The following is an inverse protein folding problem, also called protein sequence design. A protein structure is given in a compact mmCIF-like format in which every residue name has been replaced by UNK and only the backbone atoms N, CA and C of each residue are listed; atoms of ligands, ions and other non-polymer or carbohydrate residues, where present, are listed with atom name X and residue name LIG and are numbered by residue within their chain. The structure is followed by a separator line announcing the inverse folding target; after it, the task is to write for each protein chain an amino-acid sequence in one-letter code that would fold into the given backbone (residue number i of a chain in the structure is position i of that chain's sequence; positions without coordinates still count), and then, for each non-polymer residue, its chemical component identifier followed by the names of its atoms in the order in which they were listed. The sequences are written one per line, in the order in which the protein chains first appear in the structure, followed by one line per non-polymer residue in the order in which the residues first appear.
data_IF_826966873824
#
_entry.id   IF_826966873824
#
_cell.length_a   1.000
_cell.length_b   1.000
_cell.length_c   1.000
_cell.angle_alpha   90.00
_cell.angle_beta   90.00
_cell.angle_gamma   90.00
#
_symmetry.space_group_name_H-M   'P 1'
#
loop_
_entity.id
_entity.type
_entity.pdbx_description
1 polymer ?
#
# COMPACT_ATOMS: atom_id res chain seq x y z
N UNK A 1 -5.77 78.23 -28.32
CA UNK A 1 -6.09 79.18 -29.98
C UNK A 1 -6.57 77.83 -30.78
N UNK A 2 -8.01 77.90 -30.58
CA UNK A 2 -9.31 77.13 -31.23
C UNK A 2 -9.45 77.81 -32.53
N UNK A 3 -8.96 77.61 -34.07
CA UNK A 3 -9.71 78.12 -35.32
C UNK A 3 -10.92 77.86 -35.67
N UNK A 4 -12.54 78.60 -35.67
CA UNK A 4 -13.79 77.99 -35.78
C UNK A 4 -13.17 77.42 -37.45
N UNK A 5 -13.64 76.13 -37.91
CA UNK A 5 -14.11 76.06 -39.23
C UNK A 5 -15.36 76.17 -39.14
N UNK A 6 -15.67 77.04 -40.42
CA UNK A 6 -17.15 77.71 -40.88
C UNK A 6 -17.74 76.39 -41.60
N UNK A 7 -18.63 75.81 -41.07
CA UNK A 7 -19.55 74.82 -42.04
C UNK A 7 -20.60 74.65 -40.95
N UNK A 8 -21.99 75.67 -41.11
CA UNK A 8 -22.76 75.90 -40.07
C UNK A 8 -24.08 74.75 -40.78
N UNK A 9 -24.10 73.34 -40.32
CA UNK A 9 -24.37 72.48 -40.50
C UNK A 9 -25.16 72.14 -38.56
N UNK A 10 -25.98 72.66 -37.83
CA UNK A 10 -26.32 72.22 -36.53
C UNK A 10 -27.18 70.65 -37.25
N UNK A 11 -26.10 69.33 -37.12
CA UNK A 11 -27.10 68.21 -37.28
C UNK A 11 -28.39 68.61 -36.40
N UNK A 12 -29.63 68.52 -36.34
CA UNK A 12 -30.15 68.06 -35.20
C UNK A 12 -30.67 66.66 -35.07
N UNK A 13 -29.62 66.30 -33.91
CA UNK A 13 -29.88 64.58 -33.19
C UNK A 13 -31.11 64.70 -32.92
N UNK A 14 -32.38 64.45 -33.71
CA UNK A 14 -33.90 64.34 -33.82
C UNK A 14 -33.78 63.19 -32.28
N UNK A 15 -34.35 63.28 -31.01
CA UNK A 15 -34.64 62.75 -29.95
C UNK A 15 -35.10 61.42 -30.75
N UNK A 16 -34.66 60.03 -30.12
CA UNK A 16 -35.27 58.74 -30.79
C UNK A 16 -36.69 58.41 -30.60
N UNK A 17 -37.52 58.03 -31.11
CA UNK A 17 -38.90 57.92 -31.15
C UNK A 17 -39.40 57.10 -30.37
N UNK A 18 -40.71 56.63 -29.72
CA UNK A 18 -40.96 55.78 -28.42
C UNK A 18 -41.05 54.59 -29.27
N UNK A 19 -40.99 54.37 -31.02
CA UNK A 19 -41.25 52.75 -31.32
C UNK A 19 -39.30 53.05 -31.17
N UNK A 20 -38.65 53.60 -31.32
CA UNK A 20 -37.18 52.92 -30.84
C UNK A 20 -36.14 52.80 -30.31
N UNK A 21 -37.21 53.58 -29.24
CA UNK A 21 -36.75 53.40 -27.49
C UNK A 21 -37.02 51.78 -27.52
N UNK A 22 -38.67 51.62 -27.62
CA UNK A 22 -38.86 50.15 -27.08
C UNK A 22 -38.35 49.15 -27.78
N UNK A 23 -38.11 49.17 -29.28
CA UNK A 23 -36.91 48.14 -29.97
C UNK A 23 -35.81 47.59 -29.37
N UNK A 24 -35.29 49.14 -29.03
CA UNK A 24 -33.96 48.69 -27.91
C UNK A 24 -34.05 48.00 -26.87
N UNK A 25 -35.05 48.61 -26.31
CA UNK A 25 -35.80 47.79 -25.16
C UNK A 25 -35.96 46.37 -25.02
N UNK A 26 -36.51 46.22 -26.31
CA UNK A 26 -37.11 45.24 -26.58
C UNK A 26 -35.89 43.56 -26.57
N UNK A 27 -34.64 44.32 -27.79
CA UNK A 27 -33.84 43.43 -28.27
C UNK A 27 -32.89 42.92 -27.40
N UNK A 28 -32.73 44.64 -25.99
CA UNK A 28 -31.59 44.01 -25.13
C UNK A 28 -32.48 43.14 -24.41
N UNK A 29 -33.06 42.98 -23.90
CA UNK A 29 -33.98 41.90 -23.33
C UNK A 29 -33.62 40.77 -23.60
N UNK A 30 -33.51 40.68 -25.09
CA UNK A 30 -33.55 39.37 -25.99
C UNK A 30 -32.08 38.88 -25.81
N UNK A 31 -31.12 39.97 -25.82
CA UNK A 31 -29.32 39.76 -25.93
C UNK A 31 -29.21 38.95 -24.13
N UNK A 32 -30.17 39.60 -23.53
CA UNK A 32 -30.19 39.69 -21.78
C UNK A 32 -29.79 37.62 -21.97
N UNK A 33 -31.13 37.53 -22.74
CA UNK A 33 -31.61 36.08 -21.94
C UNK A 33 -30.47 35.26 -22.59
N UNK A 34 -30.36 35.35 -23.76
CA UNK A 34 -29.62 34.71 -24.80
C UNK A 34 -27.80 34.36 -23.64
N UNK A 35 -27.61 35.60 -23.11
CA UNK A 35 -26.34 35.46 -22.89
C UNK A 35 -26.33 35.34 -21.61
N UNK A 36 -27.74 34.67 -20.79
CA UNK A 36 -28.08 33.81 -19.62
C UNK A 36 -28.00 32.74 -20.00
N UNK A 37 -28.80 32.19 -20.87
CA UNK A 37 -28.80 30.49 -21.10
C UNK A 37 -27.28 30.39 -22.13
N UNK A 38 -26.63 31.04 -22.56
CA UNK A 38 -24.78 30.88 -22.55
C UNK A 38 -23.98 30.44 -21.51
N UNK A 39 -24.29 31.30 -20.54
CA UNK A 39 -23.90 31.08 -19.23
C UNK A 39 -24.15 30.13 -18.39
N UNK A 40 -25.33 29.62 -18.33
CA UNK A 40 -25.75 28.47 -17.93
C UNK A 40 -24.94 27.22 -18.48
N UNK A 41 -25.23 26.68 -20.39
CA UNK A 41 -24.90 25.76 -20.62
C UNK A 41 -23.40 25.61 -20.23
N UNK A 42 -22.39 26.90 -20.28
CA UNK A 42 -21.10 27.13 -19.90
C UNK A 42 -20.63 26.02 -18.07
N UNK A 43 -21.39 26.64 -17.58
CA UNK A 43 -21.71 26.25 -15.86
C UNK A 43 -22.18 24.77 -15.95
N UNK A 44 -23.25 24.19 -16.83
CA UNK A 44 -23.31 22.84 -17.05
C UNK A 44 -22.56 21.73 -17.64
N UNK A 45 -21.87 22.24 -18.12
CA UNK A 45 -20.40 21.70 -19.11
C UNK A 45 -19.35 21.44 -18.06
N UNK A 46 -18.84 22.59 -17.51
CA UNK A 46 -18.15 22.62 -16.58
C UNK A 46 -18.18 21.37 -15.21
N UNK A 47 -19.81 21.60 -14.70
CA UNK A 47 -19.98 20.97 -13.80
C UNK A 47 -19.77 19.32 -13.80
N UNK A 48 -20.18 19.02 -15.07
CA UNK A 48 -20.49 17.44 -15.84
C UNK A 48 -19.04 17.10 -16.17
N UNK A 49 -18.37 17.78 -16.79
CA UNK A 49 -16.70 17.57 -17.17
C UNK A 49 -16.02 17.09 -15.75
N UNK A 50 -16.42 17.88 -14.71
CA UNK A 50 -15.82 17.84 -13.26
C UNK A 50 -16.55 16.13 -12.56
N UNK A 51 -17.47 16.36 -13.17
CA UNK A 51 -18.38 15.09 -12.12
C UNK A 51 -17.74 13.80 -12.95
N UNK A 52 -17.58 14.16 -14.17
CA UNK A 52 -17.29 13.17 -15.21
C UNK A 52 -15.85 12.49 -14.62
N UNK A 53 -14.95 13.65 -14.71
CA UNK A 53 -13.46 13.11 -14.20
C UNK A 53 -13.56 12.53 -12.44
N UNK A 54 -14.08 13.01 -11.51
CA UNK A 54 -14.03 12.41 -10.62
C UNK A 54 -14.72 11.03 -10.46
N UNK A 55 -15.46 10.69 -11.57
CA UNK A 55 -16.59 9.62 -11.60
C UNK A 55 -15.21 8.19 -11.97
N UNK A 56 -14.38 9.07 -13.06
CA UNK A 56 -13.19 8.14 -13.64
C UNK A 56 -12.22 8.14 -12.71
N UNK A 57 -11.64 8.84 -11.86
CA UNK A 57 -11.10 9.10 -10.81
C UNK A 57 -10.77 8.16 -9.93
N UNK A 58 -12.02 8.01 -9.00
CA UNK A 58 -12.05 7.62 -8.41
C UNK A 58 -11.92 5.74 -7.87
N UNK A 59 -12.94 5.06 -9.35
CA UNK A 59 -12.22 3.66 -9.73
C UNK A 59 -10.63 3.58 -10.19
N UNK A 60 -10.39 4.86 -10.88
CA UNK A 60 -8.91 4.55 -11.10
C UNK A 60 -8.16 4.01 -10.16
N UNK A 61 -7.90 5.00 -9.17
CA UNK A 61 -7.42 5.03 -7.40
C UNK A 61 -7.72 4.08 -6.48
N UNK A 62 -8.60 3.16 -6.69
CA UNK A 62 -9.47 1.96 -6.62
C UNK A 62 -8.71 0.78 -6.69
N UNK A 63 -8.41 0.82 -8.63
CA UNK A 63 -7.90 -0.23 -8.87
C UNK A 63 -6.54 -0.32 -8.93
N UNK A 64 -5.72 0.71 -8.28
CA UNK A 64 -4.69 1.09 -7.96
C UNK A 64 -4.06 0.45 -6.56
N UNK A 65 -5.27 0.59 -5.77
CA UNK A 65 -4.81 0.15 -4.12
C UNK A 65 -5.50 -1.16 -4.88
N UNK A 66 -6.27 -1.90 -5.46
CA UNK A 66 -6.36 -3.70 -5.34
C UNK A 66 -4.95 -3.91 -6.41
N UNK A 67 -4.18 -3.55 -6.93
CA UNK A 67 -2.84 -4.29 -7.71
C UNK A 67 -1.78 -3.84 -7.00
N UNK A 68 -1.53 -3.37 -5.75
CA UNK A 68 -0.73 -3.20 -5.17
C UNK A 68 -0.47 -4.85 -4.53
N UNK A 69 0.72 -5.31 -5.89
CA UNK A 69 1.45 -6.80 -5.27
C UNK A 69 1.78 -6.22 -3.63
N UNK A 70 1.03 -7.94 -3.17
CA UNK A 70 1.55 -8.00 -1.24
C UNK A 70 2.94 -8.48 -2.09
N UNK A 71 3.70 -7.11 -1.11
CA UNK A 71 5.50 -7.45 -0.91
C UNK A 71 5.46 -8.85 -0.87
N UNK A 72 6.07 -9.65 -1.42
CA UNK A 72 6.59 -11.16 -0.45
C UNK A 72 8.23 -10.85 -0.14
N UNK A 73 8.57 -11.94 0.46
CA UNK A 73 9.81 -12.56 0.60
C UNK A 73 10.18 -12.44 -0.78
N UNK A 74 11.79 -12.42 -0.61
CA UNK A 74 12.47 -12.43 -1.92
C UNK A 74 14.16 -12.54 -1.92
N UNK A 75 14.71 -13.25 -2.67
CA UNK A 75 16.38 -13.06 -2.37
C UNK A 75 16.81 -11.71 -2.21
N UNK A 76 17.49 -11.36 -1.45
CA UNK A 76 18.28 -10.09 -0.91
C UNK A 76 17.71 -9.72 0.25
N UNK A 77 16.40 -9.60 0.43
CA UNK A 77 15.81 -8.69 1.11
C UNK A 77 16.74 -9.15 3.14
N UNK A 78 16.68 -8.24 3.50
CA UNK A 78 17.45 -8.19 4.60
C UNK A 78 16.44 -8.38 5.94
N UNK A 79 16.63 -9.80 6.82
CA UNK A 79 15.91 -9.85 7.98
C UNK A 79 15.92 -8.63 9.02
N UNK A 80 14.54 -8.32 9.55
CA UNK A 80 15.02 -7.61 10.90
C UNK A 80 14.21 -7.72 11.65
N UNK A 81 14.34 -7.45 13.01
CA UNK A 81 13.45 -7.77 14.44
C UNK A 81 12.12 -7.36 14.22
N UNK A 82 10.87 -8.48 13.82
CA UNK A 82 9.84 -8.17 14.07
C UNK A 82 9.04 -7.61 15.53
N UNK A 83 9.50 -7.53 16.38
CA UNK A 83 8.92 -7.08 17.52
C UNK A 83 10.00 -7.00 18.61
N UNK A 84 9.46 -6.11 20.59
CA UNK A 84 10.34 -5.72 20.86
C UNK A 84 10.96 -4.51 20.49
N UNK A 85 12.05 -4.11 21.76
CA UNK A 85 12.86 -2.80 21.30
C UNK A 85 13.48 -2.91 20.35
N UNK A 86 13.83 -3.82 19.85
CA UNK A 86 14.40 -4.01 18.64
C UNK A 86 13.95 -4.04 17.27
N UNK A 87 12.24 -3.80 17.45
CA UNK A 87 11.85 -4.24 16.04
C UNK A 87 12.27 -2.98 15.10
N UNK A 88 12.30 -3.38 13.86
CA UNK A 88 12.89 -2.83 12.79
C UNK A 88 14.61 -2.68 12.86
N UNK A 89 15.24 -3.40 13.72
CA UNK A 89 16.70 -3.10 13.49
C UNK A 89 17.09 -4.62 12.93
N UNK A 90 18.15 -4.58 12.09
CA UNK A 90 19.04 -6.09 11.60
C UNK A 90 19.37 -6.69 12.35
N UNK A 91 18.93 -7.93 12.14
CA UNK A 91 19.29 -9.51 13.09
C UNK A 91 20.74 -9.39 13.06
N UNK A 92 21.33 -9.76 13.43
CA UNK A 92 22.86 -9.78 14.16
C UNK A 92 22.90 -11.06 14.67
N UNK A 93 23.55 -11.84 13.68
CA UNK A 93 23.61 -13.12 13.99
C UNK A 93 24.52 -13.72 15.18
N UNK A 94 25.85 -12.72 15.58
CA UNK A 94 26.46 -12.88 16.75
C UNK A 94 25.61 -12.88 18.38
N UNK A 95 24.08 -11.51 17.97
CA UNK A 95 23.37 -11.46 19.09
C UNK A 95 22.74 -12.76 19.40
N UNK A 96 22.70 -13.74 18.58
CA UNK A 96 21.87 -14.88 18.47
C UNK A 96 22.21 -15.90 19.37
N UNK A 97 21.96 -16.37 20.50
CA UNK A 97 22.62 -17.54 21.26
C UNK A 97 21.75 -18.67 20.61
N UNK A 98 22.74 -19.77 20.65
CA UNK A 98 22.33 -21.38 20.03
C UNK A 98 21.21 -21.28 21.57
N UNK A 99 20.07 -22.13 20.17
CA UNK A 99 18.79 -22.26 21.29
C UNK A 99 17.86 -20.80 21.35
N UNK A 100 18.38 -19.91 20.84
CA UNK A 100 17.63 -18.53 20.64
C UNK A 100 16.74 -19.20 19.33
N UNK A 101 15.28 -18.38 19.60
CA UNK A 101 14.79 -18.29 18.23
C UNK A 101 13.60 -16.24 18.69
N UNK A 102 13.81 -16.14 17.71
CA UNK A 102 13.49 -14.46 17.22
C UNK A 102 12.71 -14.25 16.04
N UNK A 103 11.15 -13.57 16.20
CA UNK A 103 10.64 -12.91 14.88
C UNK A 103 11.31 -12.23 13.71
N UNK A 104 11.15 -11.96 12.88
CA UNK A 104 11.36 -11.44 11.94
C UNK A 104 10.86 -11.31 10.63
N UNK A 105 11.19 -9.88 9.95
CA UNK A 105 10.29 -9.87 8.54
C UNK A 105 11.55 -8.68 7.84
N UNK A 106 11.19 -9.20 6.34
CA UNK A 106 12.09 -8.93 5.49
C UNK A 106 11.45 -6.78 5.50
N UNK A 107 13.01 -6.26 5.66
CA UNK A 107 12.98 -4.69 5.76
C UNK A 107 11.61 -3.87 5.07
N UNK A 108 11.18 -3.28 5.73
CA UNK A 108 9.86 -2.72 4.86
C UNK A 108 8.61 -3.67 3.96
N UNK A 109 8.66 -4.59 4.58
CA UNK A 109 7.37 -5.63 4.12
C UNK A 109 7.11 -6.41 4.94
N UNK A 110 6.62 -5.51 6.48
CA UNK A 110 6.04 -5.78 7.95
C UNK A 110 4.11 -5.93 7.80
N UNK A 111 3.97 -4.62 6.47
CA UNK A 111 2.48 -4.85 6.39
C UNK A 111 1.78 -5.92 5.84
N UNK A 112 2.48 -7.21 5.42
CA UNK A 112 2.22 -8.42 4.87
C UNK A 112 2.76 -9.65 6.27
N UNK A 113 1.40 -9.96 6.92
CA UNK A 113 1.55 -10.72 8.41
C UNK A 113 1.88 -12.39 7.53
N UNK A 114 1.89 -12.67 6.29
CA UNK A 114 2.52 -13.56 5.44
C UNK A 114 4.18 -13.41 5.63
N UNK A 115 4.94 -12.57 5.36
CA UNK A 115 6.01 -12.73 5.48
C UNK A 115 6.86 -12.27 7.00
N UNK A 116 6.25 -12.94 7.77
CA UNK A 116 6.17 -13.23 9.26
C UNK A 116 7.16 -14.71 9.43
N UNK A 117 8.78 -14.11 9.65
CA UNK A 117 9.37 -15.33 9.85
C UNK A 117 9.76 -16.13 11.40
N UNK A 118 10.27 -16.74 11.21
CA UNK A 118 10.41 -18.04 12.73
C UNK A 118 12.18 -17.75 12.86
N UNK A 119 12.99 -17.22 13.14
CA UNK A 119 14.59 -17.83 12.66
C UNK A 119 14.62 -18.47 14.00
N UNK A 120 15.75 -19.49 13.68
CA UNK A 120 15.96 -20.34 14.82
C UNK A 120 17.59 -20.34 14.92
N UNK A 121 18.40 -20.20 16.10
CA UNK A 121 19.60 -20.63 15.91
C UNK A 121 19.92 -22.32 16.88
N UNK A 122 20.13 -23.48 15.75
CA UNK A 122 19.76 -24.70 16.14
C UNK A 122 20.94 -25.11 17.08
N UNK A 123 22.30 -24.36 16.99
CA UNK A 123 23.77 -24.92 16.64
C UNK A 123 24.27 -24.06 17.25
N UNK A 124 25.85 -24.45 17.44
CA UNK A 124 26.85 -23.15 17.82
C UNK A 124 27.88 -23.11 16.54
N UNK A 125 27.12 -23.77 15.59
CA UNK A 125 28.21 -23.13 14.43
C UNK A 125 27.53 -21.67 13.68
N UNK A 126 28.49 -20.60 13.59
CA UNK A 126 27.67 -19.24 13.38
C UNK A 126 26.92 -19.54 12.12
N UNK A 127 27.44 -20.17 10.99
CA UNK A 127 26.83 -19.98 9.44
C UNK A 127 25.66 -21.33 9.32
N UNK A 128 26.47 -22.71 10.50
CA UNK A 128 25.53 -23.84 9.66
C UNK A 128 24.39 -24.05 10.77
N UNK A 129 24.42 -23.31 11.88
CA UNK A 129 23.20 -23.49 12.97
C UNK A 129 21.86 -22.75 13.25
N UNK A 130 21.73 -22.09 12.29
CA UNK A 130 20.62 -21.15 11.80
C UNK A 130 19.58 -21.28 10.43
N UNK A 131 18.49 -21.57 10.79
CA UNK A 131 17.33 -21.79 9.98
C UNK A 131 16.25 -20.58 9.89
N UNK A 132 15.57 -20.71 9.12
CA UNK A 132 14.18 -19.78 8.85
C UNK A 132 13.04 -20.78 7.91
N UNK A 133 11.93 -20.32 9.11
CA UNK A 133 10.77 -20.87 8.59
C UNK A 133 9.67 -19.77 8.71
N UNK A 134 8.79 -19.58 8.06
CA UNK A 134 7.41 -19.34 8.30
C UNK A 134 6.88 -19.78 9.93
N UNK A 135 6.34 -18.27 10.24
CA UNK A 135 6.04 -18.32 11.71
C UNK A 135 4.56 -18.27 11.72
N UNK A 136 3.57 -19.10 10.25
CA UNK A 136 2.60 -18.92 10.66
C UNK A 136 2.02 -20.36 10.28
N UNK A 137 1.83 -20.50 11.22
CA UNK A 137 1.26 -22.27 11.90
C UNK A 137 0.18 -23.15 10.50
N UNK A 138 0.36 -24.36 9.86
CA UNK A 138 -0.07 -24.50 9.02
C UNK A 138 -1.47 -25.38 9.37
N UNK A 139 -1.13 -25.44 10.50
CA UNK A 139 -3.35 -25.95 10.89
C UNK A 139 -3.79 -24.86 10.45
N UNK A 140 -4.41 -23.12 11.24
CA UNK A 140 -5.05 -22.86 11.07
C UNK A 140 -4.78 -21.20 10.73
N UNK A 141 -3.21 -20.63 10.41
CA UNK A 141 -2.83 -19.60 10.15
C UNK A 141 -2.42 -18.82 11.59
N UNK A 142 -2.63 -19.56 12.67
CA UNK A 142 -1.84 -19.12 14.21
C UNK A 142 0.02 -18.60 14.18
N UNK A 143 0.17 -17.82 14.54
CA UNK A 143 1.33 -17.37 14.67
C UNK A 143 2.17 -18.07 15.87
N UNK A 144 2.96 -18.89 15.04
CA UNK A 144 3.95 -19.82 16.35
C UNK A 144 4.43 -18.75 17.44
N UNK A 145 4.67 -19.48 18.96
CA UNK A 145 5.53 -18.62 19.70
C UNK A 145 6.92 -18.12 19.63
N UNK A 146 7.14 -17.19 19.79
CA UNK A 146 8.89 -16.10 19.70
C UNK A 146 9.63 -17.57 20.09
N UNK A 147 9.29 -17.95 20.99
CA UNK A 147 10.37 -18.74 21.63
C UNK A 147 10.10 -19.94 21.59
N UNK A 148 11.54 -20.85 21.48
CA UNK A 148 11.25 -22.81 21.55
C UNK A 148 10.79 -23.13 22.96
N UNK A 149 10.30 -24.19 23.05
CA UNK A 149 10.25 -24.85 24.26
C UNK A 149 10.68 -25.56 24.92
N UNK A 150 11.14 -25.73 25.95
CA UNK A 150 12.02 -26.75 26.70
C UNK A 150 13.06 -27.79 25.75
N UNK A 151 12.41 -28.19 24.76
CA UNK A 151 12.82 -29.42 24.15
C UNK A 151 13.52 -28.77 23.04
N UNK A 152 13.49 -27.26 22.85
CA UNK A 152 14.43 -26.56 21.94
C UNK A 152 13.23 -26.71 19.99
N UNK A 153 11.73 -27.10 20.16
CA UNK A 153 11.08 -27.28 19.40
C UNK A 153 10.28 -25.94 19.14
N UNK A 154 9.95 -25.37 17.75
CA UNK A 154 8.88 -24.51 17.89
C UNK A 154 7.07 -24.62 18.48
N UNK A 155 6.57 -23.90 18.85
CA UNK A 155 5.04 -24.25 19.43
C UNK A 155 4.16 -23.11 19.00
N UNK A 156 3.26 -23.58 18.40
CA UNK A 156 1.77 -22.80 18.00
C UNK A 156 0.93 -22.78 19.12
N UNK A 157 0.70 -21.80 19.70
CA UNK A 157 -0.11 -21.27 21.33
C UNK A 157 -1.45 -21.79 21.21
N UNK A 158 -2.32 -21.70 19.57
CA UNK A 158 -3.82 -22.00 19.63
C UNK A 158 -3.83 -23.63 19.49
N UNK A 159 -3.19 -24.89 19.12
CA UNK A 159 -3.80 -25.71 19.60
C UNK A 159 -2.47 -26.77 19.53
N UNK A 160 -1.49 -26.03 19.88
CA UNK A 160 -0.82 -27.37 20.64
C UNK A 160 0.48 -27.87 19.45
N UNK A 161 0.18 -27.55 18.21
CA UNK A 161 1.13 -28.24 17.29
C UNK A 161 2.53 -27.90 17.58
N UNK A 162 3.26 -28.76 17.41
CA UNK A 162 5.12 -28.79 17.64
C UNK A 162 5.24 -29.16 16.38
N UNK A 163 6.95 -28.12 16.11
CA UNK A 163 7.71 -28.55 15.18
C UNK A 163 9.43 -28.48 15.44
N UNK A 164 9.86 -29.46 14.88
CA UNK A 164 11.03 -29.58 14.69
C UNK A 164 11.85 -29.25 14.02
N UNK A 165 12.69 -27.56 14.44
CA UNK A 165 13.20 -26.45 13.63
C UNK A 165 14.44 -27.31 13.66
N UNK A 166 15.17 -28.63 13.66
CA UNK A 166 16.46 -29.63 13.71
C UNK A 166 15.59 -30.61 12.15
N UNK A 167 14.52 -30.38 12.32
CA UNK A 167 14.37 -31.69 10.77
C UNK A 167 13.01 -30.81 10.28
N UNK A 168 13.54 -30.08 9.19
CA UNK A 168 12.84 -29.02 8.35
C UNK A 168 11.12 -29.19 8.85
N UNK A 169 11.38 -28.22 10.06
CA UNK A 169 9.66 -27.89 10.74
C UNK A 169 9.06 -29.13 10.56
N UNK A 170 9.40 -30.63 10.72
CA UNK A 170 8.45 -31.78 10.85
C UNK A 170 7.67 -31.30 11.93
N UNK A 171 6.29 -31.94 11.72
CA UNK A 171 5.83 -31.98 12.87
C UNK A 171 5.69 -32.74 14.06
N UNK A 172 6.02 -32.58 15.25
CA UNK A 172 6.25 -33.97 15.82
C UNK A 172 4.96 -33.88 16.80
N UNK A 173 3.87 -32.91 16.63
CA UNK A 173 2.53 -33.27 17.53
C UNK A 173 1.58 -32.05 17.14
N UNK A 174 0.23 -32.58 17.25
CA UNK A 174 -0.92 -31.53 17.38
C UNK A 174 -1.48 -31.55 15.80
N UNK A 175 -2.43 -30.83 16.26
CA UNK A 175 -3.47 -31.33 14.10
C UNK A 175 -2.93 -30.41 12.82
N UNK A 176 -1.58 -29.71 12.79
CA UNK A 176 -0.93 -29.24 11.77
C UNK A 176 -0.66 -30.75 10.78
N UNK A 177 -0.73 -30.30 9.61
CA UNK A 177 -1.09 -31.59 8.65
C UNK A 177 0.29 -31.39 7.80
N UNK A 178 1.33 -30.74 7.98
CA UNK A 178 2.53 -30.69 6.86
C UNK A 178 3.39 -29.57 7.99
N UNK A 179 4.72 -29.55 7.47
CA UNK A 179 6.03 -28.88 8.44
C UNK A 179 5.86 -27.22 8.17
N UNK A 180 6.44 -26.32 8.91
CA UNK A 180 6.28 -24.75 8.48
C UNK A 180 7.00 -25.05 7.09
N UNK A 181 6.37 -23.95 6.07
CA UNK A 181 7.44 -23.57 5.05
C UNK A 181 8.57 -23.01 5.30
N UNK A 182 10.03 -23.91 4.73
CA UNK A 182 11.10 -23.49 4.99
C UNK A 182 11.62 -21.99 4.11
N UNK A 183 12.44 -21.10 4.58
CA UNK A 183 13.33 -19.88 4.11
C UNK A 183 14.06 -20.35 3.80
N UNK A 184 14.79 -20.26 2.63
CA UNK A 184 16.68 -20.39 2.61
C UNK A 184 17.27 -18.85 2.74
N UNK A 185 18.23 -18.78 3.34
CA UNK A 185 18.82 -17.61 4.49
C UNK A 185 20.22 -17.79 4.05
N UNK A 186 20.63 -16.26 3.84
CA UNK A 186 21.81 -16.16 3.39
C UNK A 186 23.09 -15.59 4.84
N UNK A 187 24.09 -15.27 4.66
CA UNK A 187 24.49 -14.32 6.02
C UNK A 187 25.53 -13.75 5.83
N UNK A 188 25.15 -12.52 5.56
CA UNK A 188 25.91 -11.16 4.93
C UNK A 188 26.58 -10.53 5.84
N UNK A 189 28.06 -10.18 6.32
CA UNK A 189 28.43 -9.03 7.13
C UNK A 189 27.51 -9.02 8.55
N UNK A 190 27.96 -10.60 8.99
CA UNK A 190 27.07 -10.84 10.18
C UNK A 190 25.44 -10.74 9.79
N UNK A 191 24.56 -9.96 9.15
CA UNK A 191 23.53 -9.67 9.17
C UNK A 191 22.75 -11.02 7.89
N UNK A 192 21.59 -11.30 8.38
CA UNK A 192 20.78 -12.50 7.83
C UNK A 192 19.98 -11.21 6.66
N UNK A 193 20.01 -12.44 5.38
CA UNK A 193 19.14 -12.01 4.63
C UNK A 193 18.50 -13.12 3.89
N UNK A 194 17.36 -12.79 3.59
CA UNK A 194 16.51 -14.56 2.61
C UNK A 194 17.17 -14.56 1.36
N UNK A 195 17.38 -15.94 1.23
CA UNK A 195 18.59 -16.32 0.14
C UNK A 195 17.22 -16.49 -1.36
N UNK A 196 15.90 -16.17 -1.28
CA UNK A 196 14.66 -16.86 -1.57
C UNK A 196 13.38 -16.22 -1.05
N UNK A 197 12.43 -17.29 -1.45
CA UNK A 197 11.33 -17.07 -0.96
C UNK A 197 11.05 -18.23 -0.03
N UNK A 198 9.74 -18.58 0.50
CA UNK A 198 9.50 -19.53 1.37
C UNK A 198 9.08 -20.39 0.07
N UNK A 199 9.70 -21.97 0.57
CA UNK A 199 9.41 -23.38 0.15
C UNK A 199 8.32 -24.18 -0.16
N UNK A 200 7.39 -23.50 0.19
CA UNK A 200 5.62 -23.77 -0.03
C UNK A 200 4.84 -22.61 0.64
N UNK A 201 3.68 -23.11 0.30
CA UNK A 201 2.27 -22.36 0.35
C UNK A 201 2.37 -21.91 2.09
N UNK A 202 2.45 -20.90 2.64
CA UNK A 202 1.87 -20.32 3.93
C UNK A 202 0.81 -20.57 4.33
N UNK A 203 0.91 -20.86 6.40
CA UNK A 203 -0.65 -20.93 6.67
C UNK A 203 -1.54 -22.33 6.34
N UNK A 204 -2.57 -22.22 6.79
CA UNK A 204 -3.09 -23.41 6.24
C UNK A 204 -3.12 -23.79 4.98
N UNK A 205 -3.81 -25.40 5.00
CA UNK A 205 -3.57 -26.36 3.12
C UNK A 205 -5.41 -25.88 2.78
#
# INVERSE_FOLDING_TARGET
MVTPTSDGRTSLVSSPSSEDLYRAHWLNRQAERLASRRRILRWVIRIGAGAFGLALLVPALALRSLTRTVDTVAAGDLLVYAIGDQAGLPIDIAALTPGAAVQAFPEGKSENEQNLIELVRTGDDPEGGLVAYSAICTHLGCTVLERLNPDGNIVCPCHASVFDPRADAQVLNGPAARPLPSLPIDVADGRVLAAGGFDGPIGPA
#
